data_IF_728515715268
#
_entry.id   IF_728515715268
#
_cell.length_a   1.000
_cell.length_b   1.000
_cell.length_c   1.000
_cell.angle_alpha   90.00
_cell.angle_beta   90.00
_cell.angle_gamma   90.00
#
_symmetry.space_group_name_H-M   'P 1'
#
loop_
_entity.id
_entity.type
_entity.pdbx_description
1 polymer ?
#
# COMPACT_ATOMS: atom_id res chain seq x y z
N UNK A 1 9.68 -17.91 36.05
CA UNK A 1 9.26 -16.71 35.91
C UNK A 1 8.13 -16.08 35.29
N UNK A 2 7.29 -15.79 36.90
CA UNK A 2 6.03 -14.94 36.11
C UNK A 2 6.12 -13.97 35.64
N UNK A 3 5.41 -13.41 34.59
CA UNK A 3 5.83 -12.58 33.76
C UNK A 3 3.98 -11.64 34.01
N UNK A 4 4.36 -10.66 33.99
CA UNK A 4 3.17 -9.89 34.31
C UNK A 4 2.55 -9.72 33.04
N UNK A 5 0.97 -9.67 33.18
CA UNK A 5 0.16 -9.60 32.06
C UNK A 5 0.18 -8.11 30.97
N UNK A 6 0.80 -7.30 31.50
CA UNK A 6 0.88 -6.26 30.43
C UNK A 6 2.52 -6.40 30.00
N UNK A 7 3.07 -6.96 30.54
CA UNK A 7 4.85 -7.52 29.90
C UNK A 7 4.71 -8.36 28.29
N UNK A 8 3.64 -9.26 28.79
CA UNK A 8 2.92 -10.60 28.06
C UNK A 8 1.93 -9.52 26.96
N UNK A 9 1.81 -8.58 26.72
CA UNK A 9 1.05 -7.90 26.03
C UNK A 9 1.80 -7.06 24.70
N UNK A 10 2.34 -6.64 25.72
CA UNK A 10 3.77 -5.60 25.12
C UNK A 10 4.42 -6.92 23.82
N UNK A 11 5.09 -7.72 24.68
CA UNK A 11 5.54 -9.24 23.95
C UNK A 11 4.42 -9.66 22.31
N UNK A 12 3.49 -9.71 22.81
CA UNK A 12 2.84 -10.41 22.16
C UNK A 12 2.66 -9.30 20.23
N UNK A 13 2.52 -8.32 21.03
CA UNK A 13 2.60 -6.90 19.80
C UNK A 13 3.40 -6.93 19.27
N UNK A 14 4.36 -6.73 19.91
CA UNK A 14 5.83 -6.69 19.14
C UNK A 14 6.78 -7.89 18.34
N UNK A 15 6.09 -9.57 18.66
CA UNK A 15 5.74 -10.28 18.04
C UNK A 15 4.99 -10.62 16.68
N UNK A 16 3.67 -9.45 16.73
CA UNK A 16 2.60 -9.88 16.12
C UNK A 16 3.69 -8.93 14.77
N UNK A 17 3.85 -7.49 15.37
CA UNK A 17 4.35 -6.61 14.61
C UNK A 17 5.45 -7.36 13.61
N UNK A 18 6.79 -7.85 14.24
CA UNK A 18 7.80 -8.30 13.56
C UNK A 18 7.10 -9.66 12.50
N UNK A 19 6.43 -10.28 13.07
CA UNK A 19 5.56 -11.18 11.90
C UNK A 19 5.22 -10.94 10.53
N UNK A 20 4.02 -9.87 10.76
CA UNK A 20 3.78 -8.60 9.62
C UNK A 20 4.57 -8.10 8.87
N UNK A 21 6.09 -7.45 9.51
CA UNK A 21 6.86 -6.83 8.84
C UNK A 21 7.45 -8.43 7.52
N UNK A 22 7.62 -9.41 8.71
CA UNK A 22 8.20 -10.57 7.57
C UNK A 22 7.24 -11.02 6.53
N UNK A 23 6.14 -11.28 6.59
CA UNK A 23 5.14 -11.59 5.90
C UNK A 23 5.15 -10.43 4.61
N UNK A 24 5.05 -9.36 4.51
CA UNK A 24 4.95 -8.03 3.87
C UNK A 24 6.49 -8.05 2.87
N UNK A 25 7.87 -8.54 3.20
CA UNK A 25 8.78 -8.78 2.63
C UNK A 25 9.01 -10.14 2.09
N UNK A 26 8.26 -11.10 2.39
CA UNK A 26 7.77 -12.66 1.64
C UNK A 26 7.35 -12.00 0.62
N UNK A 27 6.16 -11.48 0.53
CA UNK A 27 5.36 -11.17 -0.19
C UNK A 27 6.14 -10.30 -1.47
N UNK A 28 7.08 -9.56 -1.15
CA UNK A 28 7.84 -8.79 -1.90
C UNK A 28 9.11 -9.57 -2.63
N UNK A 29 9.47 -10.61 -1.79
CA UNK A 29 10.69 -11.51 -1.87
C UNK A 29 10.46 -12.65 -3.16
N UNK A 30 9.06 -12.91 -3.32
CA UNK A 30 8.48 -14.20 -4.19
C UNK A 30 8.26 -13.51 -5.92
N UNK A 31 8.60 -12.13 -5.74
CA UNK A 31 8.79 -11.68 -7.44
C UNK A 31 7.25 -11.68 -7.98
N UNK A 32 6.32 -11.94 -7.76
CA UNK A 32 4.85 -11.29 -7.77
C UNK A 32 4.58 -10.18 -8.19
N UNK A 33 5.28 -8.95 -7.58
CA UNK A 33 5.39 -7.53 -8.13
C UNK A 33 6.50 -7.14 -8.73
N UNK A 34 6.77 -8.04 -9.31
CA UNK A 34 7.70 -7.85 -10.91
C UNK A 34 6.90 -7.59 -12.30
N UNK A 35 7.39 -7.49 -13.31
CA UNK A 35 6.30 -7.30 -14.40
C UNK A 35 6.14 -8.44 -15.07
N UNK A 36 6.79 -9.47 -14.84
CA UNK A 36 6.07 -10.51 -15.37
C UNK A 36 5.34 -11.13 -14.15
N UNK A 37 5.20 -11.06 -13.06
CA UNK A 37 4.40 -11.27 -11.47
C UNK A 37 3.08 -10.32 -12.00
N UNK A 38 2.72 -9.27 -12.66
CA UNK A 38 1.19 -8.82 -12.89
C UNK A 38 0.40 -9.61 -13.94
N UNK A 39 0.73 -10.64 -14.52
CA UNK A 39 0.29 -11.49 -15.07
C UNK A 39 -0.65 -12.74 -14.32
N UNK A 40 -0.01 -12.75 -13.29
CA UNK A 40 0.09 -13.80 -12.24
C UNK A 40 -1.31 -13.73 -11.88
N UNK A 41 -2.53 -14.62 -11.81
CA UNK A 41 -3.62 -14.35 -11.52
C UNK A 41 -3.65 -14.41 -9.71
N UNK A 42 -2.56 -14.10 -9.11
CA UNK A 42 -2.40 -14.01 -7.85
C UNK A 42 -1.79 -12.59 -7.06
N UNK A 43 -1.44 -11.79 -8.53
CA UNK A 43 -0.98 -10.19 -8.14
C UNK A 43 -2.21 -9.54 -7.64
N UNK A 44 -3.30 -10.02 -7.92
CA UNK A 44 -4.07 -9.03 -7.29
C UNK A 44 -4.71 -9.47 -6.08
N UNK A 45 -4.86 -10.64 -5.59
CA UNK A 45 -4.92 -11.00 -3.99
C UNK A 45 -3.60 -10.58 -3.24
N UNK A 46 -2.24 -10.43 -3.69
CA UNK A 46 -0.63 -10.28 -3.11
C UNK A 46 -0.98 -9.31 -2.62
N UNK A 47 -1.14 -7.99 -3.57
CA UNK A 47 -1.51 -6.98 -3.66
C UNK A 47 -2.60 -6.78 -2.50
N UNK A 48 -3.79 -7.00 -2.42
CA UNK A 48 -4.49 -6.57 -1.15
C UNK A 48 -4.16 -7.45 -0.14
N UNK A 49 -3.83 -8.11 0.25
CA UNK A 49 -2.77 -8.73 1.32
C UNK A 49 -1.83 -7.82 1.94
N UNK A 50 -1.12 -7.28 0.87
CA UNK A 50 0.03 -6.34 1.28
C UNK A 50 -0.54 -5.29 1.59
N UNK A 51 -1.29 -4.59 1.54
CA UNK A 51 -2.08 -3.80 1.41
C UNK A 51 -2.91 -3.52 3.07
N UNK A 52 -3.55 -4.89 3.05
CA UNK A 52 -4.25 -4.99 4.40
C UNK A 52 -3.08 -4.97 5.63
N UNK A 53 -1.95 -5.98 5.44
CA UNK A 53 -0.84 -5.78 6.55
C UNK A 53 -0.10 -4.66 6.58
N UNK A 54 -0.02 -3.98 5.34
CA UNK A 54 1.16 -3.06 5.35
C UNK A 54 0.53 -1.45 6.05
N UNK A 55 -0.80 -1.20 5.94
CA UNK A 55 -2.05 -0.71 6.62
C UNK A 55 -1.67 -0.35 7.90
N UNK A 56 -2.10 -2.01 8.39
CA UNK A 56 -2.02 -2.41 9.72
C UNK A 56 -0.48 -1.89 10.48
N UNK A 57 0.39 -2.21 10.45
CA UNK A 57 2.03 -1.40 10.48
C UNK A 57 1.45 0.11 10.61
N UNK A 58 1.59 0.45 9.49
CA UNK A 58 1.47 2.08 9.16
C UNK A 58 0.57 2.66 10.45
N UNK A 59 -0.70 2.52 10.66
CA UNK A 59 -1.43 2.52 11.79
C UNK A 59 -0.97 2.55 13.25
N UNK A 60 -0.09 1.51 13.48
CA UNK A 60 0.45 0.93 14.46
C UNK A 60 1.59 2.60 14.74
N UNK A 61 2.42 2.30 13.85
CA UNK A 61 3.22 3.19 14.07
C UNK A 61 2.98 4.53 14.20
N UNK A 62 1.79 5.69 13.59
CA UNK A 62 0.82 6.53 13.82
C UNK A 62 0.82 6.72 15.42
N UNK A 63 -0.11 5.30 15.54
CA UNK A 63 -0.60 5.31 17.01
C UNK A 63 0.62 5.58 18.27
N UNK A 64 1.64 5.60 17.70
CA UNK A 64 3.32 5.86 19.45
C UNK A 64 3.99 6.92 18.25
N UNK A 65 3.13 7.29 17.78
CA UNK A 65 3.69 8.94 17.09
C UNK A 65 5.05 8.98 16.08
N UNK A 66 5.20 8.09 15.30
CA UNK A 66 6.15 7.14 14.44
C UNK A 66 5.43 7.19 13.11
N UNK A 67 4.74 7.60 12.49
CA UNK A 67 3.76 8.10 11.23
C UNK A 67 4.88 8.14 9.62
N UNK A 68 4.11 7.43 9.19
CA UNK A 68 5.38 7.42 7.88
C UNK A 68 4.18 8.62 6.47
N UNK A 69 5.30 9.43 6.43
CA UNK A 69 4.01 10.67 6.13
C UNK A 69 5.05 11.48 4.49
N UNK A 70 5.52 10.79 4.03
CA UNK A 70 5.93 11.16 2.44
C UNK A 70 5.12 11.22 1.74
N UNK A 71 5.12 12.58 1.07
CA UNK A 71 4.29 13.02 -0.23
C UNK A 71 4.74 12.51 -1.21
N UNK A 72 5.94 12.15 -1.99
CA UNK A 72 6.14 12.05 -3.09
C UNK A 72 5.51 11.50 -3.65
N UNK A 73 5.35 11.60 -4.93
CA UNK A 73 4.25 11.07 -5.84
C UNK A 73 2.69 10.79 -5.67
N UNK A 74 2.06 11.32 -4.26
CA UNK A 74 1.13 11.28 -3.85
C UNK A 74 -0.14 12.58 -4.25
N UNK A 75 -0.83 12.23 -5.33
CA UNK A 75 -1.79 13.67 -5.64
C UNK A 75 -2.69 13.53 -4.35
N UNK A 76 -2.67 14.97 -4.24
CA UNK A 76 -3.42 15.78 -3.29
C UNK A 76 -4.89 15.13 -4.11
N UNK A 77 -5.93 14.79 -3.04
CA UNK A 77 -7.19 14.54 -3.36
C UNK A 77 -7.45 14.14 -2.04
N UNK A 78 -8.95 14.81 -1.68
CA UNK A 78 -9.84 15.27 -0.27
C UNK A 78 -9.15 15.27 1.24
N UNK A 79 -8.46 14.02 1.11
CA UNK A 79 -8.54 13.16 2.58
C UNK A 79 -6.77 12.75 2.57
N UNK A 80 -6.34 12.16 1.22
CA UNK A 80 -5.23 11.84 1.09
C UNK A 80 -4.13 13.05 0.85
N UNK A 81 -3.38 13.25 2.22
CA UNK A 81 -2.29 14.32 2.25
C UNK A 81 -0.92 13.49 2.41
N UNK A 82 -1.06 12.07 2.61
CA UNK A 82 0.42 10.99 2.78
C UNK A 82 0.26 10.01 2.16
N UNK A 83 1.72 9.01 2.61
CA UNK A 83 1.41 7.43 1.62
C UNK A 83 0.37 6.86 2.71
N UNK A 84 0.49 7.44 4.13
CA UNK A 84 -0.14 6.26 5.04
C UNK A 84 -1.86 6.17 4.94
N UNK A 85 -2.08 7.54 5.10
CA UNK A 85 -3.91 7.82 4.12
C UNK A 85 -4.13 7.18 2.53
N UNK A 86 -2.92 7.91 1.67
CA UNK A 86 -3.56 7.21 0.03
C UNK A 86 -3.49 5.16 0.36
N UNK A 87 -2.13 4.47 1.50
CA UNK A 87 -2.61 3.20 1.09
C UNK A 87 -4.19 2.77 1.98
N UNK A 88 -3.89 3.75 2.72
CA UNK A 88 -5.93 3.45 3.38
C UNK A 88 -6.80 3.29 2.57
N UNK A 89 -6.53 4.73 1.84
CA UNK A 89 -7.78 5.03 0.48
C UNK A 89 -7.46 3.49 -0.31
N UNK A 90 -6.61 3.53 -0.72
CA UNK A 90 -6.59 2.01 -1.97
C UNK A 90 -6.75 0.94 -1.00
N UNK A 91 -6.59 0.73 0.28
CA UNK A 91 -7.09 -0.77 1.18
C UNK A 91 -7.88 -0.62 1.14
N UNK A 92 -9.08 0.77 1.58
CA UNK A 92 -10.84 0.35 1.66
C UNK A 92 -11.15 0.38 -0.52
N UNK A 93 -10.68 0.93 -0.89
CA UNK A 93 -10.95 0.71 -2.22
C UNK A 93 -10.40 -1.02 -3.03
N UNK A 94 -9.48 -1.41 -2.45
CA UNK A 94 -9.08 -3.06 -2.84
C UNK A 94 -9.90 -4.17 -2.34
N UNK A 95 -10.61 -3.56 -0.98
CA UNK A 95 -11.25 -4.63 0.01
C UNK A 95 -12.75 -4.48 -0.13
N UNK A 96 -13.27 -3.75 -0.47
CA UNK A 96 -14.86 -3.26 -0.97
C UNK A 96 -15.15 -3.49 -2.39
N UNK A 97 -16.09 -4.45 -2.63
CA UNK A 97 -16.48 -4.25 -3.81
C UNK A 97 -17.28 -3.19 -3.98
N UNK A 98 -18.46 -2.75 -3.59
CA UNK A 98 -18.80 -1.70 -3.82
C UNK A 98 -18.38 -0.52 -3.44
N UNK A 99 -16.42 -0.70 -3.75
CA UNK A 99 -16.45 0.80 -3.09
C UNK A 99 -16.81 1.98 -3.57
N UNK A 100 -16.87 3.20 -2.97
CA UNK A 100 -16.90 4.61 -3.80
C UNK A 100 -15.96 5.14 -3.99
N UNK A 101 -14.57 4.64 -3.32
CA UNK A 101 -13.14 5.17 -3.94
C UNK A 101 -12.60 4.44 -5.18
N UNK A 102 -13.19 3.62 -6.20
CA UNK A 102 -13.26 3.03 -7.24
C UNK A 102 -13.53 4.07 -8.07
N UNK A 103 -14.98 5.20 -7.86
CA UNK A 103 -15.39 5.54 -8.97
C UNK A 103 -14.76 7.02 -9.11
N UNK A 104 -14.83 7.19 -10.51
CA UNK A 104 -13.86 9.04 -10.97
C UNK A 104 -14.54 9.04 -12.43
N UNK A 105 -15.61 10.55 -12.00
CA UNK A 105 -16.47 10.95 -12.98
C UNK A 105 -17.04 10.21 -13.69
N UNK A 106 -18.03 9.46 -12.59
CA UNK A 106 -18.83 8.52 -13.65
C UNK A 106 -18.20 6.91 -14.05
N UNK A 107 -16.97 6.83 -14.07
CA UNK A 107 -16.09 5.75 -14.30
C UNK A 107 -16.20 4.94 -13.61
N UNK A 108 -15.76 3.36 -13.13
CA UNK A 108 -14.65 2.92 -12.51
C UNK A 108 -13.67 2.49 -12.58
N UNK A 109 -12.51 2.65 -11.68
CA UNK A 109 -11.15 2.30 -12.07
C UNK A 109 -10.89 1.32 -11.05
N UNK A 110 -11.47 -0.23 -11.15
CA UNK A 110 -11.02 -1.05 -10.22
C UNK A 110 -9.78 -1.78 -10.25
N UNK A 111 -8.71 -1.43 -9.86
CA UNK A 111 -7.81 -2.21 -10.01
C UNK A 111 -6.63 -2.37 -11.38
N UNK A 112 -6.82 -0.72 -11.66
CA UNK A 112 -5.93 -1.18 -13.12
C UNK A 112 -4.83 -0.80 -13.13
N UNK A 113 -3.77 -1.72 -13.75
CA UNK A 113 -2.08 -1.90 -13.61
C UNK A 113 -1.27 -1.49 -15.30
N UNK A 114 -0.76 -0.78 -14.49
CA UNK A 114 0.23 -0.23 -15.91
C UNK A 114 1.74 -0.53 -15.11
N UNK A 115 2.39 -1.10 -16.18
CA UNK A 115 4.34 -1.47 -16.11
C UNK A 115 4.61 -0.46 -16.91
N UNK A 116 5.69 -0.39 -15.96
CA UNK A 116 6.80 0.51 -16.51
C UNK A 116 6.15 1.86 -17.02
N UNK A 117 6.86 2.91 -17.87
CA UNK A 117 6.39 4.06 -18.28
C UNK A 117 5.54 4.17 -18.78
N UNK A 118 4.32 4.59 -18.79
CA UNK A 118 3.13 4.53 -19.81
C UNK A 118 2.34 5.99 -19.41
N UNK A 119 2.52 7.17 -19.25
CA UNK A 119 1.85 8.26 -18.13
C UNK A 119 0.63 8.18 -18.57
N UNK A 120 0.41 8.10 -19.56
CA UNK A 120 -0.71 8.48 -20.63
C UNK A 120 -1.44 6.91 -20.61
N UNK A 121 -1.55 6.56 -20.14
CA UNK A 121 -2.34 4.64 -21.19
C UNK A 121 -3.91 4.95 -21.23
N UNK A 122 -3.86 5.44 -20.14
CA UNK A 122 -5.75 5.33 -20.03
C UNK A 122 -6.09 7.41 -20.50
N UNK A 123 -7.44 7.62 -20.46
CA UNK A 123 -7.52 9.07 -20.44
C UNK A 123 -9.44 8.85 -20.32
N UNK A 124 -9.89 9.43 -19.44
CA UNK A 124 -11.05 9.51 -19.09
C UNK A 124 -11.18 11.05 -18.37
N UNK A 125 -12.45 11.75 -19.10
CA UNK A 125 -13.02 13.01 -18.72
C UNK A 125 -12.02 13.90 -18.48
N UNK A 126 -10.70 13.99 -19.71
CA UNK A 126 -9.92 14.95 -19.22
C UNK A 126 -8.52 14.67 -18.38
N UNK A 127 -8.94 13.80 -17.50
CA UNK A 127 -7.74 13.05 -16.59
C UNK A 127 -7.07 11.87 -17.51
N UNK A 128 -5.73 11.98 -17.64
CA UNK A 128 -4.92 10.63 -17.62
C UNK A 128 -4.38 9.71 -16.81
N UNK A 129 -4.01 8.13 -17.05
CA UNK A 129 -3.84 7.60 -15.85
C UNK A 129 -3.01 6.62 -16.38
N UNK A 130 -1.84 6.28 -16.02
CA UNK A 130 -0.83 5.55 -16.39
C UNK A 130 0.40 5.39 -15.53
N UNK A 131 1.31 4.82 -15.37
CA UNK A 131 2.96 4.73 -14.71
C UNK A 131 3.87 6.18 -15.36
N UNK A 132 4.33 6.53 -14.36
CA UNK A 132 5.09 7.70 -14.55
C UNK A 132 6.65 7.39 -14.82
N UNK A 133 6.80 5.90 -14.49
CA UNK A 133 8.50 5.47 -14.15
C UNK A 133 8.70 4.14 -14.73
N UNK A 134 9.55 3.88 -15.10
CA UNK A 134 10.49 2.97 -16.31
C UNK A 134 10.41 1.43 -15.46
N UNK A 135 10.71 1.65 -14.05
CA UNK A 135 11.27 0.49 -12.87
C UNK A 135 10.31 0.40 -11.79
N UNK A 136 8.23 0.83 -12.54
CA UNK A 136 7.86 0.65 -11.29
C UNK A 136 6.55 0.23 -11.77
N UNK A 137 5.60 -0.41 -10.96
CA UNK A 137 3.90 -0.80 -11.63
C UNK A 137 3.45 -0.09 -10.70
N UNK A 138 2.33 0.75 -11.36
CA UNK A 138 1.45 1.50 -10.49
C UNK A 138 -0.37 0.69 -10.84
N UNK A 139 -1.06 1.12 -9.49
CA UNK A 139 -2.54 0.54 -9.43
C UNK A 139 -3.04 1.63 -9.41
N UNK A 140 -3.90 1.49 -9.83
CA UNK A 140 -5.01 2.45 -9.94
C UNK A 140 -6.32 2.35 -9.77
N UNK A 141 -6.88 3.23 -8.22
CA UNK A 141 -7.91 3.26 -7.56
C UNK A 141 -8.94 4.53 -7.85
N UNK A 142 -10.51 4.58 -8.65
CA UNK A 142 -10.60 5.29 -8.74
C UNK A 142 -9.75 6.82 -9.29
N UNK A 143 -9.38 7.81 -8.68
CA UNK A 143 -8.43 8.93 -8.90
C UNK A 143 -6.89 8.77 -8.39
N UNK A 144 -6.68 7.49 -7.72
CA UNK A 144 -5.66 7.17 -7.06
C UNK A 144 -4.78 6.20 -7.38
N UNK A 145 -3.24 6.77 -7.63
CA UNK A 145 -2.20 6.23 -8.09
C UNK A 145 -1.47 5.49 -7.15
N UNK A 146 -1.43 4.13 -6.88
CA UNK A 146 -0.52 3.35 -5.72
C UNK A 146 0.64 3.10 -6.75
N UNK A 147 1.58 3.37 -6.19
CA UNK A 147 3.31 3.00 -6.92
C UNK A 147 4.10 1.40 -5.97
N UNK A 148 4.25 0.40 -6.73
CA UNK A 148 4.63 -0.31 -5.72
C UNK A 148 6.33 -0.79 -4.90
N UNK A 149 6.93 0.13 -5.81
CA UNK A 149 8.03 0.31 -5.11
C UNK A 149 7.91 1.84 -4.75
N UNK A 150 7.85 2.77 -5.13
CA UNK A 150 7.92 3.97 -4.60
C UNK A 150 6.83 4.20 -3.41
N UNK A 151 6.12 3.61 -3.20
CA UNK A 151 4.35 4.11 -2.20
C UNK A 151 5.19 2.30 -1.54
N UNK A 152 4.51 1.39 -1.40
CA UNK A 152 4.74 0.20 -1.06
C UNK A 152 5.73 -0.41 -0.01
N UNK A 153 6.69 -0.82 -1.01
CA UNK A 153 8.05 -1.34 -0.70
C UNK A 153 9.18 -0.25 -0.05
N UNK A 154 8.67 1.12 -0.14
CA UNK A 154 9.48 2.28 0.83
C UNK A 154 8.58 2.69 2.00
N UNK A 155 6.95 2.63 1.76
CA UNK A 155 6.57 2.76 3.42
C UNK A 155 6.69 1.36 4.24
N UNK A 156 7.00 -0.02 3.18
CA UNK A 156 7.34 -1.46 4.40
C UNK A 156 8.84 -1.00 5.23
N UNK A 157 9.51 -0.28 4.30
CA UNK A 157 11.25 -0.06 4.94
C UNK A 157 11.34 1.13 5.84
N UNK A 158 10.31 2.32 5.80
CA UNK A 158 10.38 3.29 6.88
C UNK A 158 9.29 2.73 8.03
N UNK A 159 7.99 1.79 7.73
CA UNK A 159 7.88 1.15 9.02
C UNK A 159 8.65 0.53 9.96
N UNK A 160 8.93 -0.31 8.98
CA UNK A 160 10.40 -0.99 9.46
C UNK A 160 11.17 -0.54 10.51
N UNK A 161 11.74 0.40 9.74
CA UNK A 161 12.52 1.10 10.93
C UNK A 161 12.13 1.54 11.97
N UNK A 162 11.04 2.79 11.77
CA UNK A 162 9.66 2.87 12.67
C UNK A 162 9.41 1.80 14.20
N UNK A 163 9.52 0.90 13.55
CA UNK A 163 9.05 0.18 14.67
C UNK A 163 9.55 -0.85 15.05
N UNK A 164 10.77 -1.17 14.43
CA UNK A 164 11.70 -1.97 14.83
C UNK A 164 13.43 -0.85 15.94
N UNK A 165 13.19 -0.08 15.42
CA UNK A 165 14.03 1.11 16.39
C UNK A 165 13.24 1.29 17.46
N UNK A 166 12.36 0.69 18.65
CA UNK A 166 11.06 1.13 19.25
C UNK A 166 11.48 -0.37 20.37
#
# INVERSE_FOLDING_TARGET
MNVSPEEAQEWRERNAVDASIQECEKLFATGIFSGDGVDSPFFKSATIHLLIVLNDLLQKADKVGRRVSFVDDVAPADEINDVTTLINSCRNAACHIPSKEKAFQGNTFDFNVFVGKSPNAVGANGAVFGSDYEDDIAVQFGSRRLYLGRHLLRALNEVTAALRDS
#
